data_IF_575431340198
#
_entry.id   IF_575431340198
#
_cell.length_a   1.000
_cell.length_b   1.000
_cell.length_c   1.000
_cell.angle_alpha   90.00
_cell.angle_beta   90.00
_cell.angle_gamma   90.00
#
_symmetry.space_group_name_H-M   'P 1'
#
loop_
_entity.id
_entity.type
_entity.pdbx_description
1 polymer ?
#
# COMPACT_ATOMS: atom_id res chain seq x y z
N UNK A 1 4.00 27.11 -179.24
CA UNK A 1 2.65 26.29 -178.63
C UNK A 1 2.28 26.63 -177.27
N UNK A 2 1.42 27.61 -177.54
CA UNK A 2 0.29 26.37 -178.56
C UNK A 2 -0.34 25.86 -177.16
N UNK A 3 -1.29 26.19 -175.96
CA UNK A 3 -2.00 25.26 -175.32
C UNK A 3 -3.63 25.97 -175.52
N UNK A 4 -4.11 25.58 -176.40
CA UNK A 4 -5.52 25.47 -176.86
C UNK A 4 -6.40 25.77 -176.12
N UNK A 5 -7.34 26.51 -175.74
CA UNK A 5 -8.55 26.67 -174.77
C UNK A 5 -9.13 25.75 -175.05
N UNK A 6 -9.57 24.92 -173.78
CA UNK A 6 -10.32 23.80 -173.54
C UNK A 6 -11.04 23.50 -174.52
N UNK A 7 -12.10 22.33 -175.42
CA UNK A 7 -13.06 22.33 -175.54
C UNK A 7 -14.19 21.76 -174.41
N UNK A 8 -15.52 22.95 -174.40
CA UNK A 8 -16.37 22.77 -173.40
C UNK A 8 -16.66 21.35 -173.98
N UNK A 9 -17.07 20.56 -173.08
CA UNK A 9 -17.34 19.36 -173.35
C UNK A 9 -18.66 18.89 -172.20
N UNK A 10 -19.85 18.94 -172.94
CA UNK A 10 -21.22 19.09 -173.03
C UNK A 10 -21.77 17.21 -173.48
N UNK A 11 -22.48 16.84 -172.00
CA UNK A 11 -23.00 15.60 -172.23
C UNK A 11 -24.31 15.07 -172.20
N UNK A 12 -25.08 15.00 -172.59
CA UNK A 12 -26.49 14.98 -172.93
C UNK A 12 -27.09 13.65 -171.70
N UNK A 13 -26.39 12.72 -171.03
CA UNK A 13 -26.34 11.80 -170.03
C UNK A 13 -26.11 12.42 -168.97
N UNK A 14 -27.19 12.15 -168.26
CA UNK A 14 -26.65 12.50 -166.31
C UNK A 14 -25.34 12.02 -165.75
N UNK A 15 -24.65 11.54 -166.54
CA UNK A 15 -22.85 10.81 -165.86
C UNK A 15 -22.27 11.84 -164.91
N UNK A 16 -21.87 13.25 -165.96
CA UNK A 16 -20.95 14.29 -165.48
C UNK A 16 -22.00 14.62 -163.60
N UNK A 17 -22.84 14.83 -163.83
CA UNK A 17 -23.91 15.72 -162.96
C UNK A 17 -23.86 14.33 -161.78
N UNK A 18 -23.82 13.29 -162.33
CA UNK A 18 -24.39 11.57 -161.14
C UNK A 18 -22.34 11.82 -160.89
N UNK A 19 -21.45 11.87 -161.40
CA UNK A 19 -20.24 11.82 -160.58
C UNK A 19 -19.69 13.19 -159.36
N UNK A 20 -20.08 14.20 -159.79
CA UNK A 20 -20.06 15.57 -159.25
C UNK A 20 -21.07 15.35 -158.07
N UNK A 21 -22.03 14.84 -157.66
CA UNK A 21 -23.00 14.37 -156.77
C UNK A 21 -21.95 13.45 -155.59
N UNK A 22 -22.02 12.10 -156.03
CA UNK A 22 -21.01 11.30 -155.20
C UNK A 22 -19.83 11.59 -154.73
N UNK A 23 -18.83 12.86 -155.28
CA UNK A 23 -17.77 13.22 -154.95
C UNK A 23 -17.90 14.37 -153.98
N UNK A 24 -18.79 15.44 -154.30
CA UNK A 24 -19.35 16.31 -153.14
C UNK A 24 -19.70 14.90 -151.42
N UNK A 25 -20.57 14.75 -152.24
CA UNK A 25 -20.83 13.50 -150.99
C UNK A 25 -19.95 12.82 -149.92
N UNK A 26 -18.41 12.22 -150.94
CA UNK A 26 -17.25 11.49 -150.20
C UNK A 26 -16.96 12.91 -149.65
N UNK A 27 -16.28 13.83 -149.90
CA UNK A 27 -15.78 14.99 -149.60
C UNK A 27 -16.60 15.63 -148.22
N UNK A 28 -17.73 16.01 -148.32
CA UNK A 28 -18.63 15.97 -147.04
C UNK A 28 -18.63 14.70 -146.03
N UNK A 29 -19.06 13.75 -146.25
CA UNK A 29 -18.27 12.33 -145.15
C UNK A 29 -17.28 12.54 -144.35
N UNK A 30 -16.23 12.62 -145.86
CA UNK A 30 -14.44 12.81 -144.93
C UNK A 30 -14.20 13.49 -144.21
N UNK A 31 -15.22 15.44 -144.48
CA UNK A 31 -15.38 16.43 -143.42
C UNK A 31 -15.72 16.34 -142.48
N UNK A 32 -17.00 15.76 -142.13
CA UNK A 32 -17.76 14.75 -141.05
C UNK A 32 -16.53 14.55 -140.24
N UNK A 33 -15.74 13.36 -140.71
CA UNK A 33 -15.13 12.16 -140.55
C UNK A 33 -13.85 12.98 -139.51
N UNK A 34 -13.43 14.13 -140.33
CA UNK A 34 -12.20 15.11 -139.78
C UNK A 34 -12.60 15.65 -138.63
N UNK A 35 -13.59 16.17 -138.49
CA UNK A 35 -14.52 17.09 -137.69
C UNK A 35 -14.65 16.40 -136.46
N UNK A 36 -15.21 14.81 -136.56
CA UNK A 36 -15.20 13.97 -134.99
C UNK A 36 -14.03 13.68 -135.05
N UNK A 37 -12.94 13.32 -135.32
CA UNK A 37 -11.79 13.04 -134.83
C UNK A 37 -11.16 13.95 -134.68
N UNK A 38 -11.12 15.17 -135.11
CA UNK A 38 -10.47 16.52 -134.81
C UNK A 38 -11.46 16.93 -133.00
N UNK A 39 -12.72 16.61 -132.85
CA UNK A 39 -13.29 16.78 -131.80
C UNK A 39 -13.25 15.84 -130.33
N UNK A 40 -12.29 14.79 -130.99
CA UNK A 40 -12.68 13.65 -130.28
C UNK A 40 -11.92 13.70 -129.69
N UNK A 41 -10.64 13.74 -130.46
CA UNK A 41 -8.83 14.10 -130.28
C UNK A 41 -9.02 15.48 -129.18
N UNK A 42 -8.91 16.75 -129.35
CA UNK A 42 -9.53 17.59 -128.68
C UNK A 42 -10.09 17.40 -127.25
N UNK A 43 -11.53 16.66 -127.53
CA UNK A 43 -11.95 15.85 -125.94
C UNK A 43 -10.81 15.13 -125.33
N UNK A 44 -10.17 14.10 -126.08
CA UNK A 44 -9.27 12.63 -125.29
C UNK A 44 -8.56 14.18 -124.23
N UNK A 45 -7.54 14.92 -125.09
CA UNK A 45 -6.60 15.68 -124.70
C UNK A 45 -7.18 16.48 -123.77
N UNK A 46 -8.37 17.18 -123.74
CA UNK A 46 -8.80 17.81 -121.94
C UNK A 46 -8.93 16.87 -121.45
N UNK A 47 -9.96 15.76 -120.96
CA UNK A 47 -10.11 14.51 -120.15
C UNK A 47 -8.95 14.10 -119.84
N UNK A 48 -8.09 13.70 -120.12
CA UNK A 48 -6.48 13.53 -119.79
C UNK A 48 -5.84 15.01 -119.20
N UNK A 49 -5.91 16.13 -119.74
CA UNK A 49 -5.53 17.28 -118.77
C UNK A 49 -6.02 17.48 -117.43
N UNK A 50 -7.30 17.23 -117.75
CA UNK A 50 -8.14 17.44 -116.14
C UNK A 50 -8.43 16.01 -115.66
N UNK A 51 -7.50 14.91 -115.75
CA UNK A 51 -6.96 14.02 -114.90
C UNK A 51 -5.92 13.91 -114.15
N UNK A 52 -4.99 14.55 -115.16
CA UNK A 52 -4.04 14.86 -114.59
C UNK A 52 -4.03 16.07 -113.35
N UNK A 53 -4.39 16.99 -113.36
CA UNK A 53 -5.23 18.33 -112.81
C UNK A 53 -5.77 17.93 -111.32
N UNK A 54 -6.44 16.49 -111.92
CA UNK A 54 -7.52 16.13 -109.97
C UNK A 54 -6.26 15.04 -109.41
N UNK A 55 -5.79 14.35 -110.30
CA UNK A 55 -4.42 13.66 -109.65
C UNK A 55 -3.09 14.77 -108.86
N UNK A 56 -3.22 15.79 -109.58
CA UNK A 56 -1.97 16.82 -108.80
C UNK A 56 -3.14 17.42 -107.31
N UNK A 57 -4.09 17.58 -107.41
CA UNK A 57 -4.86 17.97 -106.71
C UNK A 57 -5.16 17.25 -105.52
N UNK A 58 -5.70 16.15 -105.78
CA UNK A 58 -5.58 14.86 -104.50
C UNK A 58 -4.21 14.60 -103.94
N UNK A 59 -3.08 14.39 -104.91
CA UNK A 59 -1.83 14.39 -104.21
C UNK A 59 -1.64 15.62 -103.15
N UNK A 60 -1.86 16.69 -103.64
CA UNK A 60 -1.74 17.71 -102.56
C UNK A 60 -2.26 18.11 -101.72
N UNK A 61 -3.96 17.42 -101.69
CA UNK A 61 -4.46 17.49 -100.32
C UNK A 61 -4.39 16.45 -99.57
N UNK A 62 -4.12 15.02 -99.89
CA UNK A 62 -3.25 13.86 -99.08
C UNK A 62 -2.20 14.39 -98.46
N UNK A 63 -1.35 15.12 -99.23
CA UNK A 63 0.23 15.75 -98.45
C UNK A 63 -0.53 17.41 -97.30
N UNK A 64 -1.76 17.55 -97.71
CA UNK A 64 -1.95 18.45 -96.37
C UNK A 64 -2.75 17.87 -95.06
N UNK A 65 -3.35 16.84 -95.84
CA UNK A 65 -4.25 16.07 -94.60
C UNK A 65 -3.04 15.34 -93.56
N UNK A 66 -2.18 14.37 -94.20
CA UNK A 66 -0.98 14.13 -93.65
C UNK A 66 -0.35 15.22 -92.80
N UNK A 67 0.10 16.27 -92.86
CA UNK A 67 0.69 17.14 -92.64
C UNK A 67 0.24 17.94 -91.45
N UNK A 68 -1.13 18.33 -91.68
CA UNK A 68 -2.51 18.61 -90.30
C UNK A 68 -2.00 17.43 -89.70
N UNK A 69 -2.95 16.06 -89.57
CA UNK A 69 -2.52 14.77 -89.33
C UNK A 69 -1.11 14.69 -88.23
N UNK A 70 -0.34 14.92 -88.53
CA UNK A 70 1.14 15.01 -87.93
C UNK A 70 1.84 15.93 -87.25
N UNK A 71 0.82 16.54 -87.45
CA UNK A 71 0.85 18.52 -86.70
C UNK A 71 -0.49 17.62 -85.48
N UNK A 72 -1.41 17.75 -85.37
CA UNK A 72 -2.23 17.46 -84.20
C UNK A 72 -1.80 16.36 -83.89
N UNK A 73 -1.48 15.35 -83.79
CA UNK A 73 -0.63 14.48 -82.95
C UNK A 73 0.63 14.65 -82.51
N UNK A 74 1.50 15.65 -83.23
CA UNK A 74 2.87 15.84 -82.33
C UNK A 74 2.15 17.11 -80.85
N UNK A 75 1.26 17.79 -81.57
CA UNK A 75 0.63 18.63 -80.28
C UNK A 75 -0.22 17.89 -79.37
N UNK A 76 -1.08 17.11 -79.71
CA UNK A 76 -1.26 16.22 -79.06
C UNK A 76 -0.19 15.27 -77.84
N UNK A 77 0.54 15.12 -78.25
CA UNK A 77 1.87 14.24 -77.33
C UNK A 77 2.67 15.76 -76.16
N UNK A 78 2.76 16.45 -76.92
CA UNK A 78 3.68 17.99 -76.45
C UNK A 78 2.13 17.94 -75.24
N UNK A 79 1.16 18.60 -75.46
CA UNK A 79 -0.07 18.29 -74.49
C UNK A 79 -0.26 17.47 -73.46
N UNK A 80 -0.25 16.47 -73.47
CA UNK A 80 -0.36 15.14 -73.26
C UNK A 80 1.18 15.32 -71.98
N UNK A 81 2.37 15.45 -72.49
CA UNK A 81 3.71 15.61 -71.55
C UNK A 81 3.22 16.68 -70.43
N UNK A 82 2.97 17.94 -71.60
CA UNK A 82 2.39 19.16 -70.42
C UNK A 82 1.98 18.98 -69.14
N UNK A 83 0.48 17.83 -69.80
CA UNK A 83 -0.35 18.03 -68.85
C UNK A 83 -0.10 17.02 -67.62
N UNK A 84 1.03 15.66 -68.10
CA UNK A 84 1.41 14.58 -67.38
C UNK A 84 2.27 15.34 -66.00
N UNK A 85 3.34 16.43 -66.51
CA UNK A 85 4.20 17.02 -65.70
C UNK A 85 3.78 18.36 -64.52
N UNK A 86 2.94 19.07 -65.20
CA UNK A 86 1.59 19.80 -64.49
C UNK A 86 1.27 18.61 -63.39
N UNK A 87 0.40 17.76 -63.72
CA UNK A 87 0.08 16.55 -62.60
C UNK A 87 1.03 16.21 -61.82
N UNK A 88 2.05 15.83 -62.14
CA UNK A 88 3.34 15.39 -60.84
C UNK A 88 4.03 16.84 -60.22
N UNK A 89 3.97 18.03 -60.98
CA UNK A 89 4.19 18.97 -59.60
C UNK A 89 3.29 19.11 -58.83
N UNK A 90 1.78 18.90 -59.31
CA UNK A 90 0.63 19.96 -58.28
C UNK A 90 0.99 18.28 -57.14
N UNK A 91 1.13 17.07 -57.67
CA UNK A 91 0.82 16.06 -56.08
C UNK A 91 2.64 15.87 -55.63
N UNK A 92 3.73 16.55 -56.54
CA UNK A 92 4.69 16.78 -55.70
C UNK A 92 4.40 18.15 -54.13
N UNK A 93 3.44 19.11 -55.06
CA UNK A 93 3.16 19.76 -53.85
C UNK A 93 2.56 19.50 -53.16
N UNK A 94 1.05 18.77 -53.22
CA UNK A 94 0.30 17.84 -52.30
C UNK A 94 1.43 17.40 -51.23
N UNK A 95 2.57 16.49 -51.99
CA UNK A 95 3.27 15.61 -51.10
C UNK A 95 4.27 16.47 -50.22
N UNK A 96 4.74 17.87 -50.57
CA UNK A 96 5.11 18.73 -49.73
C UNK A 96 4.19 18.98 -48.89
N UNK A 97 2.96 19.54 -48.55
CA UNK A 97 2.37 20.12 -47.44
C UNK A 97 2.09 19.21 -47.24
N UNK A 98 1.86 17.80 -47.00
CA UNK A 98 1.47 16.58 -46.39
C UNK A 98 2.76 16.96 -45.43
N UNK A 99 3.78 16.51 -45.94
CA UNK A 99 5.35 16.16 -44.93
C UNK A 99 5.24 17.87 -44.44
N UNK A 100 5.45 18.62 -44.85
CA UNK A 100 5.00 19.89 -43.61
C UNK A 100 4.15 19.64 -42.88
N UNK A 101 3.11 18.77 -43.01
CA UNK A 101 1.87 18.89 -41.54
C UNK A 101 2.71 18.09 -40.58
N UNK A 102 3.25 16.98 -41.38
CA UNK A 102 3.35 15.65 -40.56
C UNK A 102 4.31 16.02 -39.88
N UNK A 103 5.60 16.91 -40.26
CA UNK A 103 6.61 17.64 -39.24
C UNK A 103 5.92 18.26 -38.06
N UNK A 104 5.16 19.09 -38.62
CA UNK A 104 3.77 20.09 -37.44
C UNK A 104 3.44 19.44 -36.51
N UNK A 105 2.72 17.91 -37.28
CA UNK A 105 2.25 17.03 -36.33
C UNK A 105 3.27 16.80 -34.81
N UNK A 106 4.34 16.04 -35.59
CA UNK A 106 5.44 15.56 -34.97
C UNK A 106 5.84 16.37 -33.67
N UNK A 107 6.16 17.66 -34.34
CA UNK A 107 6.20 18.51 -32.93
C UNK A 107 5.20 19.14 -32.35
N UNK A 108 4.47 19.01 -32.59
CA UNK A 108 3.08 19.32 -31.50
C UNK A 108 3.02 18.15 -30.30
N UNK A 109 3.62 16.77 -30.95
CA UNK A 109 3.51 15.66 -29.74
C UNK A 109 4.41 15.74 -29.20
N UNK A 110 5.56 15.76 -29.39
CA UNK A 110 6.93 16.78 -28.81
C UNK A 110 6.73 17.70 -27.68
N UNK A 111 5.85 18.82 -28.07
CA UNK A 111 5.29 20.00 -26.74
C UNK A 111 3.94 19.47 -26.19
N UNK A 112 3.47 18.22 -26.33
CA UNK A 112 2.68 17.78 -25.62
C UNK A 112 2.85 16.55 -24.29
N UNK A 113 4.07 16.04 -25.03
CA UNK A 113 4.63 15.19 -24.38
C UNK A 113 6.14 16.08 -23.07
N UNK A 114 6.41 16.92 -23.60
CA UNK A 114 6.78 17.94 -22.63
C UNK A 114 6.31 18.33 -21.31
N UNK A 115 4.90 18.93 -22.14
CA UNK A 115 3.85 19.56 -20.85
C UNK A 115 3.83 18.27 -20.34
N UNK A 116 2.99 17.20 -20.35
CA UNK A 116 2.88 15.96 -19.73
C UNK A 116 3.99 15.57 -18.37
N UNK A 117 5.47 15.54 -19.31
CA UNK A 117 6.34 15.62 -18.52
C UNK A 117 6.31 16.62 -17.46
N UNK A 118 6.48 17.76 -17.73
CA UNK A 118 6.32 18.86 -16.72
C UNK A 118 4.95 18.57 -15.57
N UNK A 119 3.60 18.09 -15.86
CA UNK A 119 2.73 17.94 -15.15
C UNK A 119 3.04 16.85 -13.97
N UNK A 120 3.95 15.66 -14.82
CA UNK A 120 4.06 14.64 -13.96
C UNK A 120 5.10 14.78 -12.92
N UNK A 121 5.91 15.90 -13.28
CA UNK A 121 7.26 16.51 -12.09
C UNK A 121 6.24 17.57 -10.79
N UNK A 122 5.27 18.04 -11.25
CA UNK A 122 4.87 18.78 -10.67
C UNK A 122 4.01 17.81 -9.26
N UNK A 123 2.80 16.78 -10.20
CA UNK A 123 1.92 15.86 -9.42
C UNK A 123 2.87 15.22 -8.52
N UNK A 124 3.82 14.58 -8.91
CA UNK A 124 5.32 14.00 -7.99
C UNK A 124 5.80 14.85 -6.49
N UNK A 125 6.23 16.24 -7.27
CA UNK A 125 6.79 17.23 -6.04
C UNK A 125 5.46 17.49 -5.28
N UNK A 126 3.77 17.83 -5.81
CA UNK A 126 3.14 17.79 -4.88
C UNK A 126 2.79 16.84 -3.55
N UNK A 127 2.95 15.30 -4.48
CA UNK A 127 3.02 14.25 -3.07
C UNK A 127 3.52 13.88 -3.03
N UNK A 128 4.92 14.38 -2.89
CA UNK A 128 6.40 14.71 -1.56
C UNK A 128 5.63 15.90 -1.28
N UNK A 129 5.20 16.99 -1.37
CA UNK A 129 5.11 17.93 -0.06
C UNK A 129 3.53 17.84 0.67
N UNK A 130 2.97 16.82 0.25
CA UNK A 130 1.71 16.29 0.97
C UNK A 130 2.39 15.34 1.86
N UNK A 131 3.27 14.50 1.53
CA UNK A 131 3.74 13.04 2.20
C UNK A 131 4.27 14.07 3.35
N UNK A 132 5.02 15.28 3.06
CA UNK A 132 5.79 15.56 4.14
C UNK A 132 5.01 16.10 5.19
N UNK A 133 3.88 17.27 5.07
CA UNK A 133 2.85 17.79 5.98
C UNK A 133 2.30 16.74 6.64
N UNK A 134 1.91 15.89 6.01
CA UNK A 134 1.14 14.43 6.63
C UNK A 134 2.05 13.94 7.71
N UNK A 135 3.03 13.46 7.25
CA UNK A 135 3.91 12.60 8.18
C UNK A 135 4.47 13.74 9.17
N UNK A 136 4.89 15.43 9.06
CA UNK A 136 4.56 16.30 10.09
C UNK A 136 3.76 16.73 10.78
N UNK A 137 2.50 16.49 10.50
CA UNK A 137 1.16 16.23 11.14
C UNK A 137 0.88 14.89 12.09
N UNK A 138 1.28 13.98 11.39
CA UNK A 138 1.61 12.37 12.49
C UNK A 138 2.68 12.55 13.32
N UNK A 139 3.84 13.24 13.38
CA UNK A 139 4.77 13.07 13.97
C UNK A 139 4.78 14.20 15.18
N UNK A 140 4.01 15.54 15.08
CA UNK A 140 3.33 16.35 16.05
C UNK A 140 2.42 15.63 16.34
N UNK A 141 1.43 14.91 16.19
CA UNK A 141 0.58 14.36 17.44
C UNK A 141 1.10 13.27 18.11
N UNK A 142 2.04 12.61 17.43
CA UNK A 142 2.81 11.75 18.67
C UNK A 142 3.40 12.23 19.45
N UNK A 143 4.51 12.76 19.10
CA UNK A 143 4.96 13.50 20.22
C UNK A 143 4.18 14.44 21.02
N UNK A 144 2.78 15.04 20.70
CA UNK A 144 2.09 15.48 21.69
C UNK A 144 1.45 14.51 22.82
N UNK A 145 1.34 13.49 22.15
CA UNK A 145 0.79 12.50 22.64
C UNK A 145 1.61 11.33 23.56
N UNK A 146 3.03 11.46 23.36
CA UNK A 146 4.03 11.07 24.03
C UNK A 146 3.91 11.84 24.80
N UNK A 147 4.21 13.13 24.78
CA UNK A 147 4.60 14.32 25.69
C UNK A 147 3.35 14.23 27.17
N UNK A 148 2.04 13.91 26.61
CA UNK A 148 0.90 13.96 27.75
C UNK A 148 0.69 12.44 28.44
N UNK A 149 1.41 11.61 27.84
CA UNK A 149 1.34 10.21 28.51
C UNK A 149 2.39 9.88 29.44
N UNK A 150 3.60 10.45 28.81
CA UNK A 150 5.19 10.89 30.47
C UNK A 150 4.31 11.77 30.95
N UNK A 151 4.03 12.90 30.90
CA UNK A 151 3.05 13.89 32.08
C UNK A 151 2.31 13.18 32.94
N UNK A 152 1.15 12.60 32.38
CA UNK A 152 0.11 11.73 32.80
C UNK A 152 1.46 10.66 34.11
N UNK A 153 2.05 10.12 33.57
CA UNK A 153 3.01 8.69 34.16
C UNK A 153 3.99 9.18 35.26
N UNK A 154 4.28 10.41 34.82
CA UNK A 154 5.28 11.34 36.04
C UNK A 154 3.93 12.12 36.65
N UNK A 155 3.14 12.00 36.98
CA UNK A 155 1.98 12.96 37.68
C UNK A 155 1.26 11.87 38.61
N UNK A 156 1.53 10.22 38.02
CA UNK A 156 0.90 8.89 38.64
C UNK A 156 2.17 9.09 39.38
N UNK A 157 3.36 8.85 38.86
CA UNK A 157 4.41 8.15 39.89
C UNK A 157 4.39 9.39 41.24
N UNK A 158 4.18 10.82 40.81
CA UNK A 158 4.95 11.23 41.91
C UNK A 158 3.55 11.50 42.98
N UNK A 159 2.17 11.51 42.90
CA UNK A 159 1.28 11.11 43.26
C UNK A 159 1.12 9.99 44.27
N UNK A 160 1.61 9.17 43.66
CA UNK A 160 2.11 7.97 44.36
C UNK A 160 3.03 7.74 45.47
N UNK A 161 4.39 7.89 44.88
CA UNK A 161 5.14 8.65 46.15
C UNK A 161 5.07 9.91 47.29
N UNK A 162 3.85 10.63 46.95
CA UNK A 162 3.78 11.22 48.10
C UNK A 162 2.66 10.69 48.90
N UNK A 163 1.65 9.74 48.51
CA UNK A 163 0.71 9.00 49.41
C UNK A 163 1.48 8.14 50.23
N UNK A 164 2.58 7.32 49.44
CA UNK A 164 3.21 6.48 49.75
C UNK A 164 3.78 7.08 51.28
N UNK A 165 4.84 8.30 51.22
CA UNK A 165 5.27 8.84 52.01
C UNK A 165 4.72 9.72 52.99
N UNK A 166 3.22 10.01 53.22
CA UNK A 166 2.34 10.41 53.81
C UNK A 166 1.86 9.00 54.40
N UNK A 167 1.72 8.04 53.99
CA UNK A 167 1.55 6.86 54.40
C UNK A 167 2.03 6.31 55.46
N UNK A 168 3.13 6.14 54.86
CA UNK A 168 4.84 5.75 56.15
C UNK A 168 4.41 6.79 57.15
N UNK A 169 4.44 8.05 57.03
CA UNK A 169 4.38 9.16 58.30
C UNK A 169 3.28 8.72 58.84
N UNK A 170 2.40 8.11 58.27
CA UNK A 170 0.86 8.12 59.51
C UNK A 170 1.15 6.88 60.11
N UNK A 171 1.81 6.19 59.58
CA UNK A 171 2.11 4.79 60.25
C UNK A 171 3.48 4.98 61.28
N UNK A 172 3.91 5.67 61.19
CA UNK A 172 5.29 6.12 62.28
C UNK A 172 4.64 7.12 63.15
N UNK A 173 3.63 7.81 62.89
CA UNK A 173 3.06 8.78 64.25
C UNK A 173 2.02 7.87 64.69
N UNK A 174 1.02 6.66 64.18
CA UNK A 174 0.15 6.03 64.80
C UNK A 174 1.34 5.02 65.71
N UNK A 175 1.95 4.54 65.22
CA UNK A 175 3.03 3.63 65.96
C UNK A 175 3.72 4.02 67.04
N UNK A 176 4.43 5.14 67.07
CA UNK A 176 4.68 5.69 68.17
C UNK A 176 3.56 6.17 69.40
N UNK A 177 2.09 6.51 68.61
CA UNK A 177 1.27 7.05 69.85
C UNK A 177 1.12 5.66 70.22
N UNK A 178 0.71 4.10 69.73
CA UNK A 178 0.56 3.01 70.32
C UNK A 178 1.14 2.96 71.41
N UNK A 179 2.72 2.98 70.72
CA UNK A 179 3.73 2.63 71.43
C UNK A 179 3.78 3.43 73.09
N UNK A 180 3.80 4.38 73.09
CA UNK A 180 3.44 5.50 74.15
C UNK A 180 2.19 4.94 75.03
N UNK A 181 1.26 4.28 74.25
CA UNK A 181 0.31 3.74 75.10
C UNK A 181 0.28 2.95 75.78
N UNK A 182 0.92 2.16 75.00
CA UNK A 182 1.27 0.60 75.91
C UNK A 182 2.47 0.70 76.79
N UNK A 183 3.40 2.17 76.45
CA UNK A 183 4.63 2.35 77.70
C UNK A 183 3.83 2.65 78.68
N UNK A 184 2.67 3.58 78.99
CA UNK A 184 2.03 4.42 80.01
C UNK A 184 1.49 3.19 80.85
N UNK A 185 0.43 2.16 80.22
CA UNK A 185 -0.23 1.04 80.51
C UNK A 185 0.92 0.47 81.25
N UNK A 186 1.87 0.37 80.81
CA UNK A 186 2.98 -1.08 81.12
C UNK A 186 3.41 -0.44 82.65
N UNK A 187 3.55 0.71 82.55
CA UNK A 187 3.92 1.39 83.85
C UNK A 187 3.09 1.53 84.76
N UNK A 188 1.66 2.03 84.68
CA UNK A 188 0.61 1.80 85.36
C UNK A 188 0.56 0.64 85.87
N UNK A 189 0.55 -0.35 85.24
CA UNK A 189 0.16 -2.27 85.86
C UNK A 189 2.01 -2.62 86.83
N UNK A 190 3.01 -1.92 85.91
CA UNK A 190 4.13 -2.12 87.28
C UNK A 190 4.23 -1.35 88.51
N UNK A 191 3.49 -0.37 88.41
CA UNK A 191 3.02 0.40 89.61
C UNK A 191 2.33 0.08 90.60
N UNK A 192 1.18 -0.13 89.88
CA UNK A 192 -0.16 -1.01 90.62
C UNK A 192 0.67 -2.41 91.11
N UNK A 193 1.46 -3.39 90.34
CA UNK A 193 1.65 -4.26 90.81
C UNK A 193 2.89 -4.24 91.95
N UNK A 194 3.60 -3.13 91.78
CA UNK A 194 4.59 -2.68 93.01
C UNK A 194 4.04 -2.15 94.02
N UNK A 195 2.98 -1.72 94.05
CA UNK A 195 1.62 -1.10 95.00
C UNK A 195 1.11 -2.45 95.96
N UNK A 196 1.27 -3.22 95.10
CA UNK A 196 0.06 -4.42 95.53
C UNK A 196 1.07 -5.17 96.38
N UNK A 197 2.58 -5.64 95.67
CA UNK A 197 3.60 -6.09 96.09
C UNK A 197 3.96 -5.70 97.67
N UNK A 198 3.86 -4.69 97.34
CA UNK A 198 4.40 -3.58 98.77
C UNK A 198 3.43 -4.03 100.14
N UNK A 199 1.89 -3.99 99.86
CA UNK A 199 0.88 -3.69 100.48
C UNK A 199 0.79 -5.31 100.56
N UNK A 200 1.04 -6.29 100.27
CA UNK A 200 1.95 -7.70 100.45
C UNK A 200 2.41 -8.24 101.38
N UNK A 201 3.27 -7.24 101.06
CA UNK A 201 4.72 -7.70 102.34
C UNK A 201 4.37 -6.86 103.46
N UNK A 202 3.60 -5.86 103.27
CA UNK A 202 3.05 -5.14 104.68
C UNK A 202 2.08 -6.27 105.48
N UNK A 203 1.41 -6.85 105.05
CA UNK A 203 0.44 -7.76 105.79
C UNK A 203 1.35 -8.91 106.70
N UNK A 204 0.80 -8.70 108.03
CA UNK A 204 1.03 -9.77 109.02
C UNK A 204 1.16 -11.28 108.58
N UNK A 205 2.43 -11.99 108.44
CA UNK A 205 2.26 -13.64 107.91
C UNK A 205 1.55 -14.33 108.16
N UNK A 206 0.37 -13.89 108.86
CA UNK A 206 -1.12 -14.54 108.83
C UNK A 206 -2.49 -14.02 107.99
N UNK A 207 -2.37 -13.14 107.57
CA UNK A 207 -3.88 -12.80 106.80
C UNK A 207 -3.36 -13.43 105.61
N UNK A 208 -2.40 -13.47 104.82
CA UNK A 208 -2.39 -14.29 103.38
C UNK A 208 -3.26 -15.40 103.44
N UNK A 209 -3.09 -16.51 104.66
CA UNK A 209 -3.64 -17.64 104.62
C UNK A 209 -5.23 -17.61 104.74
N UNK A 210 -6.01 -16.47 105.24
CA UNK A 210 -7.42 -16.32 105.15
C UNK A 210 -7.67 -16.12 104.30
N UNK A 211 -7.02 -14.98 103.09
CA UNK A 211 -7.21 -14.66 101.43
C UNK A 211 -7.42 -16.42 101.19
N UNK A 212 -5.80 -16.88 100.76
CA UNK A 212 -6.05 -17.80 100.91
C UNK A 212 -7.36 -18.81 100.69
N UNK A 213 -7.64 -19.07 101.63
CA UNK A 213 -8.97 -19.96 101.77
C UNK A 213 -9.99 -19.26 101.28
N UNK A 214 -10.46 -18.38 101.47
CA UNK A 214 -11.42 -17.55 100.71
C UNK A 214 -11.28 -17.58 98.94
N UNK A 215 -9.95 -17.93 98.22
CA UNK A 215 -9.94 -17.91 96.89
C UNK A 215 -9.21 -19.63 96.71
N UNK A 216 -9.27 -20.55 97.60
CA UNK A 216 -9.00 -22.28 97.90
C UNK A 216 -10.37 -22.64 96.80
N UNK A 217 -11.53 -21.99 96.73
CA UNK A 217 -12.55 -22.46 96.59
C UNK A 217 -12.94 -22.36 94.68
N UNK A 218 -12.30 -21.45 94.35
CA UNK A 218 -12.29 -20.91 92.86
C UNK A 218 -10.95 -21.55 92.41
N UNK A 219 -10.17 -21.80 93.06
CA UNK A 219 -8.80 -22.62 92.59
C UNK A 219 -9.05 -24.23 92.53
N UNK A 220 -10.29 -24.73 93.36
CA UNK A 220 -10.67 -26.02 93.57
C UNK A 220 -11.23 -26.33 92.06
N UNK A 221 -12.44 -25.31 92.13
CA UNK A 221 -13.02 -24.74 90.81
C UNK A 221 -12.49 -25.24 89.30
N UNK A 222 -11.28 -24.48 89.35
CA UNK A 222 -10.29 -24.34 88.26
C UNK A 222 -9.85 -25.63 88.37
N UNK A 223 -9.64 -26.51 89.18
CA UNK A 223 -8.63 -27.86 89.40
C UNK A 223 -10.15 -29.13 89.31
N UNK A 224 -11.13 -28.93 89.49
CA UNK A 224 -11.96 -29.51 89.39
C UNK A 224 -13.13 -29.81 88.33
N UNK A 225 -12.71 -28.26 87.86
CA UNK A 225 -13.46 -28.39 86.12
C UNK A 225 -13.05 -29.24 84.89
N UNK A 226 -11.92 -29.58 85.20
CA UNK A 226 -11.12 -30.98 84.09
C UNK A 226 -11.72 -32.23 85.02
N UNK A 227 -11.63 -32.57 86.49
CA UNK A 227 -12.09 -34.01 87.12
C UNK A 227 -13.88 -33.57 86.62
N UNK A 228 -14.50 -33.05 86.66
CA UNK A 228 -16.05 -33.30 87.33
C UNK A 228 -16.29 -33.55 85.64
N UNK A 229 -15.51 -33.23 84.74
CA UNK A 229 -16.17 -34.25 83.16
C UNK A 229 -15.40 -35.09 82.94
N UNK A 230 -15.00 -35.75 83.94
CA UNK A 230 -14.28 -37.59 83.64
C UNK A 230 -15.59 -38.06 84.14
N UNK A 231 -16.49 -38.54 83.21
CA UNK A 231 -17.40 -39.28 84.11
C UNK A 231 -17.79 -40.79 84.21
N UNK A 232 -16.64 -41.16 83.21
CA UNK A 232 -15.65 -42.90 83.54
C UNK A 232 -14.26 -42.83 83.87
N UNK A 233 -14.09 -43.27 84.65
CA UNK A 233 -12.51 -43.81 84.61
C UNK A 233 -12.70 -45.34 84.56
N UNK A 234 -12.93 -45.89 83.39
CA UNK A 234 -12.74 -47.14 82.92
C UNK A 234 -11.10 -47.61 83.57
N UNK A 235 -10.91 -48.36 84.62
CA UNK A 235 -9.98 -48.84 85.64
C UNK A 235 -9.96 -50.37 84.46
N UNK A 236 -8.70 -50.61 83.37
CA UNK A 236 -8.57 -51.45 82.68
C UNK A 236 -7.66 -52.01 83.58
N UNK A 237 -7.83 -52.62 84.26
CA UNK A 237 -6.87 -54.27 84.61
C UNK A 237 -6.53 -54.90 83.48
N UNK A 238 -5.49 -54.56 83.09
CA UNK A 238 -4.96 -55.64 82.08
C UNK A 238 -4.39 -56.42 83.27
N UNK A 239 -4.31 -57.73 83.56
CA UNK A 239 -4.35 -58.87 84.33
C UNK A 239 -2.63 -58.84 84.83
N UNK A 240 -2.46 -59.26 86.12
CA UNK A 240 -1.37 -59.61 86.61
C UNK A 240 -1.66 -59.69 88.47
N UNK A 241 -2.50 -60.96 88.62
CA UNK A 241 -2.51 -60.98 90.53
C UNK A 241 -1.73 -61.18 91.10
N UNK A 242 -1.31 -59.83 91.90
CA UNK A 242 -1.13 -59.45 93.63
C UNK A 242 -1.43 -58.37 93.91
N UNK A 243 -1.65 -58.22 94.73
CA UNK A 243 -2.37 -56.95 95.15
C UNK A 243 -1.76 -55.56 95.07
N UNK A 244 -1.97 -55.05 95.31
CA UNK A 244 -2.39 -53.33 96.19
C UNK A 244 -3.02 -52.27 95.05
N UNK A 245 -4.23 -52.14 95.12
CA UNK A 245 -5.13 -51.73 94.21
C UNK A 245 -5.65 -50.19 94.56
N UNK A 246 -5.30 -49.09 94.48
CA UNK A 246 -6.00 -47.48 94.67
C UNK A 246 -4.95 -46.92 95.38
N UNK A 247 -5.44 -45.34 94.79
CA UNK A 247 -5.00 -44.12 95.41
C UNK A 247 -3.50 -44.04 95.36
N UNK A 248 -2.32 -44.83 96.43
CA UNK A 248 -1.02 -44.63 96.36
C UNK A 248 -0.63 -44.71 94.85
N UNK A 249 -0.91 -45.67 94.02
CA UNK A 249 -0.24 -45.21 92.59
C UNK A 249 -0.06 -43.71 92.04
N UNK A 250 -1.78 -42.94 91.90
CA UNK A 250 -1.96 -41.40 91.74
C UNK A 250 -1.26 -40.77 92.49
N UNK A 251 -1.14 -41.20 93.97
CA UNK A 251 0.01 -39.72 94.61
C UNK A 251 1.61 -40.33 94.43
N UNK A 252 2.08 -41.76 93.91
CA UNK A 252 2.93 -42.01 93.54
C UNK A 252 3.17 -41.55 91.72
N UNK A 253 2.38 -41.42 91.29
CA UNK A 253 2.67 -40.96 89.83
C UNK A 253 2.46 -39.29 90.20
N UNK A 254 1.66 -38.28 90.89
CA UNK A 254 2.18 -37.13 91.10
C UNK A 254 3.19 -36.62 91.83
N UNK A 255 3.93 -37.37 92.76
CA UNK A 255 4.92 -37.32 93.84
C UNK A 255 6.38 -37.54 92.01
N UNK A 256 6.17 -38.61 90.98
CA UNK A 256 6.86 -38.39 90.13
C UNK A 256 7.39 -37.23 88.78
N UNK A 257 5.83 -36.71 88.73
CA UNK A 257 5.63 -35.38 88.01
C UNK A 257 6.23 -34.31 88.47
N UNK A 258 5.75 -34.50 89.89
CA UNK A 258 6.34 -32.93 90.98
C UNK A 258 8.09 -33.07 91.08
N UNK A 259 8.49 -34.19 90.85
CA UNK A 259 10.27 -34.62 90.73
C UNK A 259 10.52 -34.27 89.24
N UNK A 260 9.95 -34.40 88.30
CA UNK A 260 10.50 -33.68 86.95
C UNK A 260 9.88 -32.40 87.15
N UNK A 261 9.25 -32.14 87.55
CA UNK A 261 9.17 -30.59 87.00
C UNK A 261 10.37 -29.51 87.20
N UNK A 262 11.41 -29.78 87.85
CA UNK A 262 12.34 -29.04 88.01
C UNK A 262 13.21 -28.84 86.85
N UNK A 263 13.11 -30.63 86.11
CA UNK A 263 13.99 -31.15 85.19
C UNK A 263 13.45 -30.13 83.55
N UNK A 264 11.76 -30.16 83.74
CA UNK A 264 11.08 -29.60 82.23
C UNK A 264 10.61 -28.03 82.62
N UNK A 265 10.97 -27.31 83.40
CA UNK A 265 11.39 -25.80 84.18
C UNK A 265 12.55 -25.07 83.44
N UNK A 266 13.91 -26.35 84.20
CA UNK A 266 15.18 -26.38 83.45
C UNK A 266 15.48 -26.44 82.14
N UNK A 267 14.58 -27.01 81.19
CA UNK A 267 14.91 -26.69 79.66
C UNK A 267 14.15 -26.31 78.74
N UNK A 268 13.22 -25.76 79.70
CA UNK A 268 12.59 -24.54 78.73
C UNK A 268 12.67 -23.66 79.48
N UNK A 269 13.48 -23.10 80.34
CA UNK A 269 13.60 -21.50 81.08
C UNK A 269 15.43 -21.45 81.24
N UNK A 270 16.01 -22.63 81.36
CA UNK A 270 18.06 -22.52 81.43
C UNK A 270 18.19 -21.94 82.78
N UNK A 271 17.18 -22.10 83.91
CA UNK A 271 17.40 -21.79 85.48
C UNK A 271 17.26 -23.08 86.12
N UNK A 272 18.28 -23.18 86.49
CA UNK A 272 18.08 -24.05 87.85
C UNK A 272 17.82 -24.05 89.02
N UNK A 273 16.95 -24.14 89.60
CA UNK A 273 15.99 -23.75 91.23
C UNK A 273 16.61 -24.64 92.10
N UNK A 274 17.20 -25.80 91.85
CA UNK A 274 17.75 -26.56 93.45
C UNK A 274 19.32 -26.42 93.25
N UNK A 275 20.12 -25.26 92.47
CA UNK A 275 21.26 -24.94 92.95
C UNK A 275 21.18 -23.39 93.29
N UNK A 276 20.27 -23.07 93.31
CA UNK A 276 19.98 -21.29 93.45
C UNK A 276 19.18 -21.40 95.45
N UNK A 277 18.74 -22.83 95.58
CA UNK A 277 18.23 -22.83 96.73
C UNK A 277 19.86 -22.99 97.72
N UNK A 278 20.98 -23.77 97.50
CA UNK A 278 21.83 -24.51 97.80
C UNK A 278 23.47 -23.76 97.85
N UNK A 279 23.05 -22.26 97.37
CA UNK A 279 24.16 -21.45 96.55
C UNK A 279 23.83 -20.49 97.56
N UNK A 280 22.88 -19.58 98.02
CA UNK A 280 22.32 -18.83 99.12
C UNK A 280 23.34 -19.30 100.55
N UNK A 281 23.65 -20.10 100.90
CA UNK A 281 24.12 -20.34 102.40
C UNK A 281 26.02 -20.48 102.15
N UNK A 282 26.53 -20.04 101.15
CA UNK A 282 28.33 -20.34 100.85
C UNK A 282 28.74 -19.05 100.59
N UNK A 283 28.34 -18.17 99.90
CA UNK A 283 28.70 -16.75 99.20
C UNK A 283 28.75 -16.09 100.49
N UNK A 284 29.49 -16.20 101.56
CA UNK A 284 29.73 -15.55 102.80
C UNK A 284 31.38 -15.50 103.10
N UNK A 285 31.93 -15.91 101.93
CA UNK A 285 33.61 -16.44 102.31
C UNK A 285 34.42 -16.26 101.01
N UNK A 286 34.37 -15.00 100.09
CA UNK A 286 35.83 -15.04 99.85
C UNK A 286 35.46 -13.40 99.05
N UNK A 287 35.94 -12.56 100.38
CA UNK A 287 36.26 -11.18 99.71
C UNK A 287 37.74 -11.40 99.79
N UNK A 288 38.53 -10.81 98.34
CA UNK A 288 39.83 -10.59 98.65
C UNK A 288 41.15 -11.28 98.21
N UNK A 289 41.34 -10.71 97.19
CA UNK A 289 42.94 -10.69 96.11
C UNK A 289 42.97 -10.76 94.67
N UNK A 290 43.40 -9.34 94.18
CA UNK A 290 44.05 -9.22 93.44
C UNK A 290 44.89 -10.42 92.16
N UNK A 291 44.63 -9.91 91.17
CA UNK A 291 45.42 -9.32 89.94
C UNK A 291 45.15 -9.27 88.74
#
# INVERSE_FOLDING_TARGET
MGVSPLRDVSDDSEYLNSLGVKRTAEVKRDARIGEAAANSYAKCRQDTAVLKSKEATDKAETAIREAEMKFRTQKAKYDAEVAAERAKASKAGELQTARTMQEVEQANIEIDAIERRQQILLEEAEVERQHHILQAKVHRVAEANLFRDEQMAEAHYNSTRLLTEVAAHSLLVTGEAEAEVIRIKGQAEAEALALKAKAWASYPRGAHIEQLVQTLPEIVEAVSKPLSKVEDITLVSSGGADADIGAARLTGEVVRIVGQLPTLVQGLTGVDIANTVSGGANASARGGARH
#
